data_IF_972542587837
#
_entry.id   IF_972542587837
#
_cell.length_a   1.000
_cell.length_b   1.000
_cell.length_c   1.000
_cell.angle_alpha   90.00
_cell.angle_beta   90.00
_cell.angle_gamma   90.00
#
_symmetry.space_group_name_H-M   'P 1'
#
loop_
_entity.id
_entity.type
_entity.pdbx_description
1 polymer ?
#
# COMPACT_ATOMS: atom_id res chain seq x y z
N UNK A 1 -30.77 6.52 28.41
CA UNK A 1 -29.69 7.49 27.47
C UNK A 1 -29.72 8.06 26.32
N UNK A 2 -29.44 8.67 25.47
CA UNK A 2 -30.14 8.69 24.10
C UNK A 2 -28.29 8.60 23.56
N UNK A 3 -28.33 7.53 22.88
CA UNK A 3 -26.83 7.65 22.07
C UNK A 3 -26.93 8.00 21.32
N UNK A 4 -25.66 8.71 20.87
CA UNK A 4 -25.51 9.65 18.97
C UNK A 4 -25.75 8.39 17.94
N UNK A 5 -26.70 8.94 17.93
CA UNK A 5 -26.74 8.05 16.19
C UNK A 5 -26.12 8.07 15.18
N UNK A 6 -24.89 7.01 15.10
CA UNK A 6 -24.20 6.88 14.10
C UNK A 6 -25.07 6.75 13.03
N UNK A 7 -25.40 7.20 11.87
CA UNK A 7 -26.00 6.68 10.86
C UNK A 7 -25.37 5.85 9.98
N UNK A 8 -24.92 4.40 9.55
CA UNK A 8 -24.10 3.68 8.97
C UNK A 8 -25.20 3.49 7.62
N UNK A 9 -24.27 3.24 6.48
CA UNK A 9 -25.04 2.83 5.32
C UNK A 9 -23.86 1.74 4.59
N UNK A 10 -24.42 0.77 4.22
CA UNK A 10 -23.85 -0.22 3.48
C UNK A 10 -24.21 -0.26 1.82
N UNK A 11 -22.73 -0.35 1.12
CA UNK A 11 -22.99 -0.68 -0.12
C UNK A 11 -21.89 -1.54 -0.41
N UNK A 12 -22.70 -2.69 -1.38
CA UNK A 12 -22.02 -3.76 -1.69
C UNK A 12 -21.32 -3.10 -3.17
N UNK A 13 -20.04 -3.75 -3.42
CA UNK A 13 -18.94 -3.38 -4.12
C UNK A 13 -18.98 -4.70 -5.65
N UNK A 14 -19.52 -4.26 -6.62
CA UNK A 14 -19.17 -5.39 -7.69
C UNK A 14 -18.68 -4.82 -9.14
N UNK A 15 -18.54 -6.22 -10.30
CA UNK A 15 -18.58 -5.06 -11.30
C UNK A 15 -19.85 -4.84 -11.96
N UNK A 16 -21.01 -4.79 -11.89
CA UNK A 16 -22.03 -4.10 -12.00
C UNK A 16 -22.15 -2.75 -11.19
N UNK A 17 -21.81 -2.79 -10.30
CA UNK A 17 -21.99 -1.32 -8.93
C UNK A 17 -20.74 -1.03 -8.41
N UNK A 18 -20.09 0.24 -8.82
CA UNK A 18 -19.31 0.23 -8.25
C UNK A 18 -18.68 1.41 -7.28
N UNK A 19 -17.60 1.88 -6.50
CA UNK A 19 -17.87 2.44 -4.78
C UNK A 19 -18.11 4.12 -5.52
N UNK A 20 -18.40 4.40 -6.66
CA UNK A 20 -19.15 5.64 -7.17
C UNK A 20 -20.61 6.13 -6.84
N UNK A 21 -21.11 5.51 -6.87
CA UNK A 21 -22.48 5.05 -6.65
C UNK A 21 -22.76 5.73 -4.73
N UNK A 22 -22.09 5.09 -4.05
CA UNK A 22 -22.49 5.39 -2.53
C UNK A 22 -21.33 6.89 -2.27
N UNK A 23 -20.18 6.78 -2.98
CA UNK A 23 -19.36 8.17 -2.87
C UNK A 23 -20.36 9.00 -3.23
N UNK A 24 -21.24 9.52 -4.32
CA UNK A 24 -21.82 10.27 -5.30
C UNK A 24 -23.05 10.79 -4.03
N UNK A 25 -23.50 9.88 -2.95
CA UNK A 25 -24.58 9.77 -2.23
C UNK A 25 -23.89 10.78 -0.73
N UNK A 26 -22.94 10.77 -0.48
CA UNK A 26 -22.46 11.22 0.81
C UNK A 26 -21.39 12.14 0.47
N UNK A 27 -21.33 12.88 -0.76
CA UNK A 27 -20.94 13.95 -1.12
C UNK A 27 -20.99 14.94 -0.76
N UNK A 28 -22.29 15.32 0.01
CA UNK A 28 -22.50 16.85 0.77
C UNK A 28 -22.82 16.62 2.56
N UNK A 29 -22.27 15.42 2.26
CA UNK A 29 -22.01 15.09 3.88
C UNK A 29 -20.28 15.73 4.88
N UNK A 30 -20.59 16.47 5.49
CA UNK A 30 -19.29 16.64 6.10
C UNK A 30 -18.76 16.10 6.84
N UNK A 31 -17.37 15.51 6.51
CA UNK A 31 -16.42 14.71 7.17
C UNK A 31 -16.75 13.31 8.24
N UNK A 32 -17.81 12.59 6.94
CA UNK A 32 -17.69 11.07 6.61
C UNK A 32 -16.30 10.75 6.50
N UNK A 33 -16.46 9.49 6.92
CA UNK A 33 -15.72 8.27 7.06
C UNK A 33 -15.97 6.85 6.38
N UNK A 34 -15.05 6.41 5.26
CA UNK A 34 -15.23 5.34 4.71
C UNK A 34 -14.53 4.21 5.26
N UNK A 35 -15.07 2.87 5.35
CA UNK A 35 -14.96 1.64 6.13
C UNK A 35 -14.78 0.89 4.81
N UNK A 36 -13.93 0.60 4.36
CA UNK A 36 -13.25 -0.81 2.89
C UNK A 36 -13.84 -2.00 3.44
N UNK A 37 -14.41 -3.15 2.85
CA UNK A 37 -14.37 -4.62 3.19
C UNK A 37 -13.78 -5.66 2.18
N UNK A 38 -12.41 -5.63 2.32
CA UNK A 38 -11.71 -6.32 1.55
C UNK A 38 -10.54 -6.55 1.29
N UNK A 39 -9.83 -6.62 0.17
CA UNK A 39 -8.33 -6.75 0.23
C UNK A 39 -7.53 -5.27 -0.30
N UNK A 40 -6.35 -5.20 -0.62
CA UNK A 40 -5.88 -4.33 -0.85
C UNK A 40 -6.31 -3.60 -2.61
N UNK A 41 -6.39 -4.32 -3.65
CA UNK A 41 -7.42 -4.17 -4.39
C UNK A 41 -8.50 -3.52 -4.40
N UNK A 42 -9.15 -4.02 -3.81
CA UNK A 42 -10.82 -3.30 -3.20
C UNK A 42 -10.24 -1.68 -2.56
N UNK A 43 -9.56 -1.78 -1.59
CA UNK A 43 -8.96 -0.37 -1.59
C UNK A 43 -8.79 0.22 -2.42
N UNK A 44 -7.43 -0.33 -3.01
CA UNK A 44 -7.14 0.86 -4.15
C UNK A 44 -8.55 1.25 -5.40
N UNK A 45 -9.38 0.81 -5.47
CA UNK A 45 -10.61 1.23 -6.30
C UNK A 45 -11.40 2.08 -5.32
N UNK A 46 -11.48 1.94 -4.23
CA UNK A 46 -12.56 2.88 -4.13
C UNK A 46 -11.44 4.64 -3.49
N UNK A 47 -10.22 4.42 -3.80
CA UNK A 47 -9.32 5.42 -3.51
C UNK A 47 -9.31 5.63 -5.14
N UNK A 48 -9.03 5.12 -5.88
CA UNK A 48 -9.23 5.75 -7.38
C UNK A 48 -10.73 6.40 -7.61
N UNK A 49 -11.99 5.92 -6.85
CA UNK A 49 -12.98 7.03 -7.12
C UNK A 49 -13.28 8.04 -6.49
N UNK A 50 -12.73 7.98 -5.22
CA UNK A 50 -12.53 9.18 -4.51
C UNK A 50 -11.97 9.87 -5.48
N UNK A 51 -10.61 10.03 -5.90
CA UNK A 51 -9.74 11.29 -6.57
C UNK A 51 -10.36 11.60 -7.37
N UNK A 52 -11.18 10.45 -8.41
CA UNK A 52 -12.24 11.26 -9.25
C UNK A 52 -13.41 12.03 -9.33
N UNK A 53 -13.93 12.06 -7.77
CA UNK A 53 -15.07 12.59 -7.10
C UNK A 53 -14.31 14.16 -6.67
N UNK A 54 -13.41 14.35 -7.23
CA UNK A 54 -12.59 16.06 -6.72
C UNK A 54 -13.23 16.48 -5.71
N UNK A 55 -13.25 16.11 -4.37
CA UNK A 55 -13.79 16.23 -3.20
C UNK A 55 -12.85 17.52 -2.54
N UNK A 56 -13.33 18.72 -2.55
CA UNK A 56 -13.15 19.68 -1.04
C UNK A 56 -12.31 19.15 -0.05
N UNK A 57 -12.54 18.41 0.28
CA UNK A 57 -11.78 17.50 1.51
C UNK A 57 -12.24 16.03 1.68
N UNK A 58 -11.60 15.01 1.02
CA UNK A 58 -12.08 13.64 0.59
C UNK A 58 -11.67 13.02 1.80
N UNK A 59 -12.81 12.31 1.84
CA UNK A 59 -13.12 11.19 3.14
C UNK A 59 -11.63 10.06 3.55
N UNK A 60 -11.39 10.12 4.74
CA UNK A 60 -10.18 9.29 4.97
C UNK A 60 -11.28 7.97 5.07
N UNK A 61 -9.79 6.99 4.71
CA UNK A 61 -10.50 5.63 4.70
C UNK A 61 -9.71 4.58 5.70
N UNK A 62 -11.03 3.99 6.15
CA UNK A 62 -10.81 2.46 7.04
C UNK A 62 -10.60 1.06 6.23
N UNK A 63 -10.46 0.46 6.92
CA UNK A 63 -9.85 -1.01 6.29
C UNK A 63 -10.51 -2.12 7.02
N UNK A 64 -11.04 -3.01 7.01
CA UNK A 64 -11.69 -4.35 7.65
C UNK A 64 -11.12 -5.47 6.23
N UNK A 65 -10.30 -5.74 6.88
CA UNK A 65 -8.93 -6.45 6.31
C UNK A 65 -9.68 -7.41 5.88
N UNK A 66 -10.25 -8.64 4.68
CA UNK A 66 -10.93 -9.33 4.39
C UNK A 66 -10.08 -9.98 3.25
N UNK A 67 -9.18 -9.48 2.80
CA UNK A 67 -8.48 -10.34 1.45
C UNK A 67 -7.30 -11.19 2.07
N UNK A 68 -6.57 -11.61 1.51
CA UNK A 68 -5.65 -12.80 1.68
C UNK A 68 -4.19 -11.89 1.65
N UNK A 69 -3.72 -10.94 1.28
CA UNK A 69 -2.62 -9.90 1.33
C UNK A 69 -3.00 -9.16 2.65
N UNK A 70 -3.49 -7.88 2.67
CA UNK A 70 -3.86 -7.31 3.06
C UNK A 70 -2.86 -6.37 3.71
N UNK A 71 -1.89 -6.06 3.54
CA UNK A 71 -0.70 -5.81 3.52
C UNK A 71 -0.62 -3.82 4.01
N UNK A 72 -2.03 -3.23 3.63
CA UNK A 72 -1.69 -1.67 3.76
C UNK A 72 -2.41 -1.97 4.68
N UNK A 73 -3.61 -3.27 5.44
CA UNK A 73 -4.26 -3.03 6.24
C UNK A 73 -3.56 -2.87 7.39
N UNK A 74 -2.00 -3.56 7.87
CA UNK A 74 -1.12 -4.47 8.73
C UNK A 74 -0.60 -2.71 9.03
N UNK A 75 -0.14 -1.71 7.65
CA UNK A 75 0.34 -0.87 8.04
C UNK A 75 -0.21 0.09 8.54
N UNK A 76 -1.67 0.08 8.62
CA UNK A 76 -2.62 1.19 8.94
C UNK A 76 -2.85 -0.16 10.23
N UNK A 77 -2.42 -0.37 10.89
CA UNK A 77 -2.54 -1.15 11.95
C UNK A 77 -3.86 -1.90 12.24
N UNK A 78 -4.98 -2.14 11.59
CA UNK A 78 -5.76 -3.03 11.41
C UNK A 78 -5.72 -4.33 10.98
N UNK A 79 -4.48 -4.61 10.77
CA UNK A 79 -4.09 -5.99 11.10
C UNK A 79 -4.59 -7.12 9.88
N UNK A 80 -4.00 -7.86 9.91
CA UNK A 80 -4.00 -8.81 8.80
C UNK A 80 -5.19 -9.85 8.47
N UNK A 81 -6.10 -9.78 8.79
CA UNK A 81 -7.40 -10.68 8.91
C UNK A 81 -8.95 -10.58 9.80
N UNK A 82 -9.34 -11.40 9.34
CA UNK A 82 -10.99 -11.26 10.38
C UNK A 82 -10.52 -11.83 11.80
N UNK A 83 -9.44 -12.91 11.95
CA UNK A 83 -9.59 -13.65 13.17
C UNK A 83 -8.85 -12.58 14.19
N UNK A 84 -8.63 -11.33 13.80
CA UNK A 84 -8.27 -10.62 14.92
C UNK A 84 -9.39 -9.10 15.41
N UNK A 85 -10.44 -9.28 14.00
CA UNK A 85 -11.81 -9.03 14.55
C UNK A 85 -12.18 -9.36 15.46
N UNK A 86 -12.82 -10.89 14.96
CA UNK A 86 -13.52 -11.48 16.11
C UNK A 86 -12.59 -11.68 17.60
N UNK A 87 -11.81 -11.60 17.81
CA UNK A 87 -11.06 -11.83 19.01
C UNK A 87 -11.26 -10.11 19.69
N UNK A 88 -11.82 -9.24 18.51
CA UNK A 88 -12.07 -8.01 19.50
C UNK A 88 -13.18 -7.58 19.50
N UNK A 89 -13.98 -8.37 20.03
CA UNK A 89 -15.33 -8.66 19.80
C UNK A 89 -16.36 -8.20 18.80
N UNK A 90 -15.98 -8.17 17.77
CA UNK A 90 -16.82 -8.09 16.53
C UNK A 90 -16.93 -6.86 15.85
N UNK A 91 -17.76 -6.39 14.86
CA UNK A 91 -17.71 -5.67 13.91
C UNK A 91 -18.17 -4.20 15.00
N UNK A 92 -18.90 -4.21 15.63
CA UNK A 92 -19.00 -3.28 16.91
C UNK A 92 -17.74 -2.45 17.17
N UNK A 93 -17.03 -3.19 17.88
CA UNK A 93 -15.47 -2.85 18.01
C UNK A 93 -14.78 -2.11 16.94
N UNK A 94 -14.57 -2.31 15.84
CA UNK A 94 -14.11 -2.06 14.74
C UNK A 94 -15.03 -0.66 14.37
N UNK A 95 -16.13 0.15 14.36
CA UNK A 95 -16.65 0.67 13.84
C UNK A 95 -16.67 1.85 15.14
N UNK A 96 -16.46 1.34 16.31
CA UNK A 96 -15.76 2.20 17.84
C UNK A 96 -14.38 2.65 17.79
N UNK A 97 -13.32 1.45 16.59
CA UNK A 97 -12.37 2.22 16.74
C UNK A 97 -12.19 3.05 15.33
N UNK A 98 -13.02 3.03 14.52
CA UNK A 98 -12.85 3.88 13.10
C UNK A 98 -13.47 4.85 13.72
N UNK A 99 -14.30 5.14 14.49
CA UNK A 99 -14.57 6.96 14.98
C UNK A 99 -13.49 7.25 15.54
N UNK A 100 -13.06 6.67 16.08
CA UNK A 100 -11.54 7.07 17.20
C UNK A 100 -10.27 7.02 16.47
N UNK A 101 -10.37 6.57 15.37
CA UNK A 101 -8.78 6.51 14.26
C UNK A 101 -8.32 7.54 14.05
N UNK A 102 -7.14 7.50 13.76
CA UNK A 102 -6.11 8.93 13.74
C UNK A 102 -5.84 8.80 12.01
N UNK A 103 -6.22 10.06 11.53
CA UNK A 103 -5.83 9.97 10.04
C UNK A 103 -4.73 10.37 9.81
N UNK A 104 -4.07 9.63 8.85
CA UNK A 104 -2.80 9.46 8.32
C UNK A 104 -2.69 9.94 6.84
N UNK A 105 -1.88 9.40 6.16
CA UNK A 105 -1.45 9.79 4.76
C UNK A 105 -0.79 8.80 3.82
N UNK A 106 -1.49 8.68 3.10
CA UNK A 106 -0.64 7.57 1.99
C UNK A 106 -0.29 8.22 0.24
N UNK A 107 0.65 8.01 0.38
CA UNK A 107 1.46 8.34 -1.15
C UNK A 107 1.20 7.04 -1.93
N UNK A 108 0.31 8.02 -3.08
CA UNK A 108 0.01 6.92 -4.32
C UNK A 108 0.68 7.72 -5.65
N UNK A 109 0.65 6.31 -6.34
CA UNK A 109 2.49 6.39 -7.77
C UNK A 109 1.25 6.26 -8.48
N UNK A 110 1.61 6.83 -9.54
CA UNK A 110 1.60 6.67 -11.29
C UNK A 110 2.48 5.81 -11.96
N UNK A 111 2.02 4.92 -12.58
CA UNK A 111 3.16 4.29 -13.13
C UNK A 111 2.39 4.27 -14.61
N UNK A 112 3.54 4.42 -15.39
CA UNK A 112 3.31 5.13 -17.62
C UNK A 112 3.59 3.92 -17.54
N UNK A 113 3.73 3.08 -18.95
CA UNK A 113 4.07 2.13 -19.71
C UNK A 113 4.14 2.35 -21.08
N UNK A 114 5.22 2.66 -21.35
CA UNK A 114 5.67 2.91 -22.39
C UNK A 114 6.63 1.68 -23.35
N UNK A 115 5.89 1.07 -24.77
CA UNK A 115 6.40 0.45 -25.54
C UNK A 115 7.32 0.28 -26.39
N UNK A 116 8.42 -0.31 -26.17
CA UNK A 116 9.58 -0.13 -27.00
C UNK A 116 9.69 -0.13 -28.31
N UNK A 117 8.36 -0.71 -28.81
CA UNK A 117 8.57 -1.14 -30.29
C UNK A 117 7.59 0.15 -31.03
N UNK A 118 6.56 -0.05 -30.29
CA UNK A 118 5.50 0.88 -30.61
C UNK A 118 5.43 2.46 -30.67
N UNK A 119 6.28 2.85 -29.12
CA UNK A 119 6.51 4.01 -28.48
C UNK A 119 4.53 3.90 -27.79
N UNK A 120 3.96 3.07 -28.59
CA UNK A 120 2.66 2.83 -27.77
C UNK A 120 2.22 2.92 -26.08
N UNK A 121 1.46 3.86 -25.72
CA UNK A 121 1.69 4.66 -24.47
C UNK A 121 0.33 3.90 -24.14
N UNK A 122 0.69 2.42 -22.56
CA UNK A 122 -0.35 1.95 -22.46
C UNK A 122 -1.29 3.08 -21.43
N UNK A 123 -2.68 2.94 -20.52
CA UNK A 123 -3.52 3.45 -19.84
C UNK A 123 -2.76 3.36 -18.66
N UNK A 124 -2.58 4.21 -17.53
CA UNK A 124 -1.44 4.31 -16.24
C UNK A 124 -2.45 3.59 -15.45
N UNK A 125 -1.58 2.99 -14.81
CA UNK A 125 -1.64 2.06 -13.59
C UNK A 125 -1.62 3.73 -12.11
N UNK A 126 -1.78 2.87 -11.37
CA UNK A 126 -2.29 3.56 -9.76
C UNK A 126 -1.87 2.47 -9.03
N UNK A 127 -0.58 2.79 -8.18
CA UNK A 127 0.07 1.97 -7.00
C UNK A 127 0.22 2.37 -5.68
N UNK A 128 -0.37 2.02 -4.71
CA UNK A 128 -0.88 2.13 -3.53
C UNK A 128 0.53 1.31 -2.48
N UNK A 129 0.89 0.39 -3.04
CA UNK A 129 1.41 -0.68 -2.24
C UNK A 129 2.72 -1.01 -2.59
N UNK A 130 2.98 -1.41 -3.96
CA UNK A 130 4.48 -1.90 -4.26
C UNK A 130 4.28 -2.67 -5.72
N UNK A 131 5.21 -2.16 -6.61
CA UNK A 131 5.67 -2.92 -7.43
C UNK A 131 6.31 -3.90 -7.75
N UNK A 132 6.15 -4.83 -8.22
CA UNK A 132 7.28 -6.22 -8.65
C UNK A 132 7.53 -6.47 -10.18
N UNK A 133 8.91 -6.86 -10.71
CA UNK A 133 8.88 -7.49 -12.14
C UNK A 133 10.12 -8.53 -11.67
N UNK A 134 9.47 -9.76 -12.19
CA UNK A 134 10.30 -11.07 -12.26
C UNK A 134 10.10 -11.99 -10.97
N UNK A 135 10.89 -12.86 -10.03
CA UNK A 135 10.11 -13.90 -9.71
C UNK A 135 9.05 -13.73 -9.01
N UNK A 136 8.54 -12.60 -8.15
CA UNK A 136 7.50 -12.11 -6.97
C UNK A 136 6.52 -12.26 -7.84
N UNK A 137 6.38 -11.75 -9.01
CA UNK A 137 5.30 -11.00 -10.20
C UNK A 137 5.13 -12.61 -10.42
N UNK A 138 6.02 -13.46 -11.02
CA UNK A 138 5.83 -14.64 -11.60
C UNK A 138 4.57 -16.01 -10.79
N UNK A 139 5.35 -15.72 -9.51
CA UNK A 139 4.19 -16.16 -8.21
C UNK A 139 3.03 -15.74 -8.42
N UNK A 140 2.51 -14.54 -8.07
CA UNK A 140 1.36 -13.33 -8.47
C UNK A 140 0.55 -14.13 -9.94
N UNK A 141 1.18 -13.90 -10.71
CA UNK A 141 0.68 -14.41 -11.90
C UNK A 141 0.07 -15.65 -12.33
N UNK A 142 0.94 -16.84 -11.49
CA UNK A 142 0.63 -18.29 -11.71
C UNK A 142 -0.61 -18.25 -10.35
N UNK A 143 -0.52 -17.64 -9.72
CA UNK A 143 -2.09 -17.73 -8.96
C UNK A 143 -3.10 -17.33 -8.92
N UNK A 144 -2.77 -16.09 -9.99
CA UNK A 144 -3.82 -15.00 -10.44
C UNK A 144 -4.52 -16.37 -11.49
N UNK A 145 -3.39 -16.57 -12.61
CA UNK A 145 -4.46 -18.07 -13.81
C UNK A 145 -5.30 -19.09 -12.88
N UNK A 146 -4.38 -19.70 -11.81
CA UNK A 146 -5.24 -20.77 -11.16
C UNK A 146 -6.80 -20.73 -10.52
N UNK A 147 -6.84 -18.81 -9.85
CA UNK A 147 -7.82 -18.57 -9.79
C UNK A 147 -9.07 -18.04 -10.82
N UNK A 148 -8.28 -17.82 -11.88
CA UNK A 148 -9.29 -17.94 -12.86
C UNK A 148 -10.03 -19.15 -13.40
N UNK A 149 -8.69 -19.98 -13.54
CA UNK A 149 -8.71 -21.63 -13.70
C UNK A 149 -10.45 -21.89 -13.16
N UNK A 150 -9.95 -21.68 -11.66
CA UNK A 150 -10.37 -22.69 -10.23
C UNK A 150 -10.90 -21.44 -9.10
N UNK A 151 -11.83 -20.82 -9.30
CA UNK A 151 -12.31 -19.88 -8.37
C UNK A 151 -13.16 -20.17 -7.24
N UNK A 152 -13.17 -21.63 -7.34
CA UNK A 152 -14.04 -22.68 -6.02
C UNK A 152 -13.10 -23.11 -4.73
N UNK A 153 -11.69 -22.93 -5.56
CA UNK A 153 -10.67 -23.33 -4.56
C UNK A 153 -10.20 -22.05 -3.77
N UNK A 154 -10.88 -20.53 -4.16
CA UNK A 154 -10.11 -19.54 -3.68
C UNK A 154 -11.53 -18.63 -2.68
N UNK A 155 -12.34 -19.46 -1.91
CA UNK A 155 -12.63 -18.80 -1.26
C UNK A 155 -12.54 -18.37 0.60
N UNK A 156 -11.56 -18.91 0.75
CA UNK A 156 -10.83 -18.64 2.06
C UNK A 156 -9.78 -18.18 1.89
N UNK A 157 -9.66 -17.31 2.95
CA UNK A 157 -8.34 -16.54 3.44
C UNK A 157 -7.04 -17.54 3.37
N UNK A 158 -6.80 -18.40 4.42
CA UNK A 158 -6.33 -19.54 4.97
C UNK A 158 -5.69 -19.96 3.98
N UNK A 159 -7.04 -20.60 3.03
CA UNK A 159 -6.83 -21.96 1.77
C UNK A 159 -5.73 -21.18 0.75
N UNK A 160 -6.07 -19.68 0.61
CA UNK A 160 -5.30 -19.06 -0.42
C UNK A 160 -4.07 -19.08 -0.18
N UNK A 161 -3.73 -18.31 1.30
CA UNK A 161 -2.41 -18.65 1.61
C UNK A 161 -1.24 -19.76 1.60
N UNK A 162 -2.22 -20.61 1.64
CA UNK A 162 -1.53 -22.17 1.92
C UNK A 162 -1.54 -22.88 -0.29
N UNK A 163 -2.36 -22.14 -0.72
CA UNK A 163 -2.11 -22.12 -2.32
C UNK A 163 -0.81 -20.80 -2.85
N UNK A 164 -0.44 -19.84 -2.06
CA UNK A 164 0.40 -19.01 -2.65
C UNK A 164 1.44 -19.90 -1.77
N UNK A 165 1.91 -20.13 -0.82
CA UNK A 165 2.94 -21.14 -0.27
C UNK A 165 3.02 -22.36 -1.43
N UNK A 166 2.74 -22.52 -2.10
CA UNK A 166 2.09 -24.58 -2.85
C UNK A 166 3.33 -23.59 -4.00
N UNK A 167 2.53 -22.60 -4.59
CA UNK A 167 2.67 -22.15 -5.74
C UNK A 167 4.21 -21.56 -5.69
N UNK A 168 4.52 -20.82 -4.90
CA UNK A 168 6.06 -20.53 -4.94
C UNK A 168 6.77 -21.45 -4.18
N UNK A 169 6.38 -22.60 -4.22
CA UNK A 169 7.45 -24.14 -3.54
C UNK A 169 7.58 -24.72 -4.79
N UNK A 170 7.11 -24.30 -5.89
CA UNK A 170 7.45 -25.32 -7.32
C UNK A 170 8.48 -24.62 -7.82
N UNK A 171 8.57 -22.93 -7.71
CA UNK A 171 9.70 -22.68 -8.38
C UNK A 171 11.33 -22.18 -7.32
N UNK A 172 11.07 -23.09 -6.05
CA UNK A 172 12.41 -22.80 -5.54
C UNK A 172 13.52 -23.27 -6.46
N UNK A 173 13.07 -24.51 -6.68
CA UNK A 173 14.78 -24.81 -7.78
C UNK A 173 14.82 -24.39 -9.57
N UNK A 174 13.49 -23.43 -10.09
CA UNK A 174 13.07 -22.67 -11.18
C UNK A 174 14.50 -22.07 -11.42
N UNK A 175 15.47 -21.81 -12.45
CA UNK A 175 16.41 -20.85 -12.87
C UNK A 175 15.89 -19.86 -14.06
N UNK A 176 14.40 -19.58 -14.49
CA UNK A 176 13.79 -18.76 -14.99
C UNK A 176 14.67 -17.59 -15.37
N UNK A 177 14.96 -17.12 -14.22
CA UNK A 177 14.93 -15.39 -13.85
C UNK A 177 16.63 -15.76 -14.04
N UNK A 178 17.65 -16.71 -13.98
CA UNK A 178 18.81 -16.56 -13.99
C UNK A 178 20.11 -15.26 -15.24
N UNK A 179 18.77 -15.01 -16.26
CA UNK A 179 19.64 -13.85 -17.48
C UNK A 179 18.81 -12.50 -16.57
N UNK A 180 18.04 -12.40 -15.25
CA UNK A 180 17.56 -11.12 -14.97
C UNK A 180 18.28 -9.91 -14.98
N UNK A 181 19.48 -9.97 -14.59
CA UNK A 181 20.14 -8.77 -14.48
C UNK A 181 20.42 -7.81 -15.67
N UNK A 182 20.29 -8.83 -16.86
CA UNK A 182 20.72 -8.09 -17.94
C UNK A 182 19.22 -7.97 -18.80
N UNK A 183 18.65 -8.44 -18.14
CA UNK A 183 16.91 -8.29 -18.65
C UNK A 183 16.54 -6.77 -18.55
N UNK A 184 17.29 -6.12 -17.35
CA UNK A 184 16.29 -4.85 -16.87
C UNK A 184 17.34 -4.07 -16.53
N UNK A 185 17.18 -2.82 -16.57
CA UNK A 185 17.95 -1.46 -16.15
C UNK A 185 17.22 -0.65 -15.45
N UNK A 186 17.67 -0.19 -14.30
CA UNK A 186 16.88 0.43 -13.24
C UNK A 186 17.45 2.26 -12.90
N UNK A 187 16.61 2.66 -13.27
CA UNK A 187 17.08 4.40 -13.01
C UNK A 187 16.10 5.00 -11.71
N UNK A 188 17.27 5.72 -11.02
CA UNK A 188 16.31 6.53 -9.83
C UNK A 188 16.81 7.67 -9.40
N UNK A 189 15.95 8.36 -9.72
CA UNK A 189 16.34 10.13 -9.60
C UNK A 189 17.06 10.71 -10.95
N UNK A 190 16.66 10.08 -12.18
CA UNK A 190 18.04 10.11 -13.05
C UNK A 190 19.36 9.10 -13.14
N UNK A 191 19.80 8.45 -11.97
CA UNK A 191 20.90 8.09 -11.94
C UNK A 191 21.02 6.18 -12.21
N UNK A 192 21.69 5.77 -12.98
CA UNK A 192 21.54 4.42 -13.20
C UNK A 192 22.03 3.38 -11.56
N UNK A 193 20.87 2.55 -11.53
CA UNK A 193 21.06 1.33 -10.14
C UNK A 193 21.19 0.25 -10.72
N UNK A 194 22.54 -0.17 -10.38
CA UNK A 194 23.13 -1.78 -10.42
C UNK A 194 22.19 -2.43 -9.67
N UNK A 195 22.00 -3.58 -11.00
CA UNK A 195 21.03 -4.50 -10.24
C UNK A 195 21.67 -5.49 -9.81
N UNK A 196 22.13 -6.64 -8.47
CA UNK A 196 23.04 -7.40 -8.55
C UNK A 196 22.62 -8.76 -9.28
N UNK A 197 24.14 -9.27 -9.44
CA UNK A 197 24.00 -10.30 -10.53
C UNK A 197 23.26 -12.03 -10.04
N UNK A 198 23.02 -12.13 -9.18
CA UNK A 198 22.27 -12.87 -8.14
C UNK A 198 20.71 -12.41 -8.05
N UNK A 199 19.95 -11.33 -8.88
CA UNK A 199 18.96 -10.90 -8.68
C UNK A 199 18.00 -11.79 -9.69
N UNK A 200 17.20 -11.75 -9.16
CA UNK A 200 15.58 -12.53 -10.03
C UNK A 200 13.98 -12.08 -10.23
N UNK A 201 14.26 -10.56 -9.42
CA UNK A 201 13.61 -10.16 -9.68
C UNK A 201 13.62 -8.37 -8.49
N UNK A 202 13.08 -7.54 -8.83
CA UNK A 202 13.10 -5.89 -8.17
C UNK A 202 12.05 -5.71 -7.94
N UNK A 203 11.97 -5.36 -6.86
CA UNK A 203 10.59 -4.43 -5.87
C UNK A 203 10.54 -2.75 -5.71
N UNK A 204 9.59 -2.41 -5.93
CA UNK A 204 9.43 -1.10 -5.55
C UNK A 204 8.48 -0.77 -5.07
N UNK A 205 8.60 -0.45 -3.28
CA UNK A 205 7.80 -0.40 -2.28
C UNK A 205 7.40 1.01 -2.05
N UNK A 206 6.55 1.23 -1.41
CA UNK A 206 6.22 2.82 -0.83
C UNK A 206 5.06 2.28 0.67
N UNK A 207 4.76 1.54 0.97
CA UNK A 207 4.39 0.35 2.52
C UNK A 207 5.97 -0.66 3.00
N UNK A 208 5.78 -0.34 4.32
CA UNK A 208 6.25 -1.14 4.96
C UNK A 208 6.16 -2.84 5.06
N UNK A 209 5.26 -3.18 3.92
CA UNK A 209 4.57 -4.48 4.73
C UNK A 209 4.36 -4.95 3.16
N UNK A 210 4.91 -6.74 3.31
CA UNK A 210 5.01 -7.07 1.93
C UNK A 210 4.71 -8.54 2.09
N UNK A 211 4.09 -9.74 1.07
CA UNK A 211 3.50 -11.08 1.06
C UNK A 211 2.98 -11.22 2.79
N UNK A 212 1.96 -10.45 3.15
CA UNK A 212 1.42 -10.67 4.08
C UNK A 212 1.93 -10.47 5.41
N UNK A 213 3.00 -9.25 5.45
CA UNK A 213 4.03 -9.04 7.21
C UNK A 213 5.48 -8.44 6.92
N UNK A 214 5.75 -8.90 5.85
CA UNK A 214 7.09 -9.05 5.74
C UNK A 214 7.88 -7.38 5.51
N UNK A 215 8.34 -7.04 6.31
CA UNK A 215 9.29 -5.44 6.24
C UNK A 215 10.74 -6.16 5.11
N UNK A 216 10.45 -4.97 4.10
CA UNK A 216 11.81 -5.58 2.91
C UNK A 216 12.88 -4.00 3.19
N UNK A 217 13.13 -3.27 3.36
CA UNK A 217 13.59 -2.51 4.00
C UNK A 217 14.34 -2.85 5.34
N UNK A 218 13.84 -2.74 6.54
CA UNK A 218 14.27 -3.12 8.01
C UNK A 218 15.73 -4.05 8.03
N UNK A 219 16.38 -3.84 7.75
CA UNK A 219 17.71 -4.22 8.39
C UNK A 219 18.36 -4.05 9.69
N UNK A 220 18.30 -4.19 10.70
CA UNK A 220 18.64 -4.37 11.72
C UNK A 220 20.00 -4.70 12.20
N UNK A 221 20.51 -5.74 11.36
CA UNK A 221 22.20 -6.13 11.25
C UNK A 221 23.02 -5.40 10.62
N UNK A 222 22.62 -4.22 9.58
CA UNK A 222 23.71 -3.36 9.43
C UNK A 222 23.97 -2.17 9.82
N UNK A 223 24.45 -2.10 11.06
CA UNK A 223 25.43 -1.42 11.34
C UNK A 223 26.80 -0.74 10.58
N UNK A 224 26.15 -0.64 9.28
CA UNK A 224 27.68 -0.02 8.50
C UNK A 224 27.16 0.72 7.27
N UNK A 225 26.08 0.30 6.81
CA UNK A 225 25.42 1.20 5.37
C UNK A 225 24.39 2.01 5.55
N UNK A 226 24.98 3.78 5.99
CA UNK A 226 24.29 4.32 6.33
C UNK A 226 23.42 5.72 5.57
N UNK A 227 23.52 5.23 4.23
CA UNK A 227 22.84 6.17 3.24
C UNK A 227 21.17 6.21 2.82
N UNK A 228 20.80 5.52 3.72
CA UNK A 228 19.41 5.31 3.67
C UNK A 228 18.40 5.70 4.81
N UNK A 229 17.48 6.61 4.51
CA UNK A 229 16.33 6.98 5.48
C UNK A 229 15.57 5.96 5.82
N UNK A 230 14.75 6.28 6.80
CA UNK A 230 13.38 4.97 7.38
C UNK A 230 12.82 5.23 5.99
N UNK A 231 11.81 3.81 5.78
CA UNK A 231 10.61 4.06 4.86
C UNK A 231 9.51 4.88 5.32
N UNK A 232 8.60 4.94 4.64
CA UNK A 232 7.64 6.10 4.58
C UNK A 232 6.52 5.92 4.05
N UNK A 233 5.66 5.96 4.01
CA UNK A 233 4.56 5.51 3.57
C UNK A 233 3.99 7.26 2.32
N UNK A 234 4.49 8.05 3.12
CA UNK A 234 3.75 9.48 2.73
C UNK A 234 4.70 10.65 3.17
N UNK A 235 6.02 10.20 2.47
CA UNK A 235 7.67 10.98 2.54
C UNK A 235 7.85 11.15 1.09
N UNK A 236 7.29 10.85 -0.02
CA UNK A 236 6.91 11.03 -1.65
C UNK A 236 8.10 10.22 -2.05
N UNK A 237 8.77 9.51 -1.21
CA UNK A 237 10.02 8.44 -1.77
C UNK A 237 9.54 7.06 -2.05
N UNK A 238 9.95 6.24 -2.88
CA UNK A 238 10.15 4.85 -2.79
C UNK A 238 11.39 4.29 -2.64
N UNK A 239 10.97 2.65 -2.23
CA UNK A 239 12.07 2.17 -1.92
C UNK A 239 12.56 0.95 -3.14
N UNK A 240 13.77 0.61 -3.33
CA UNK A 240 13.55 -0.31 -4.43
C UNK A 240 14.69 -1.68 -3.17
N UNK A 241 14.36 -2.76 -3.74
CA UNK A 241 14.94 -3.90 -3.20
C UNK A 241 15.19 -4.66 -4.40
N UNK A 242 15.96 -5.41 -4.46
CA UNK A 242 16.26 -7.01 -5.17
C UNK A 242 15.56 -8.54 -4.12
N UNK A 243 15.62 -9.05 -4.94
CA UNK A 243 15.17 -10.33 -4.51
C UNK A 243 15.90 -11.57 -5.36
N UNK A 244 16.42 -12.85 -5.27
CA UNK A 244 17.50 -13.77 -5.51
C UNK A 244 16.80 -14.47 -5.77
N UNK A 245 15.26 -14.87 -5.91
CA UNK A 245 14.60 -15.67 -6.50
C UNK A 245 13.72 -16.16 -5.36
N UNK A 246 12.76 -17.30 -5.34
CA UNK A 246 11.92 -18.09 -4.74
C UNK A 246 12.45 -18.19 -3.56
N UNK A 247 13.37 -19.14 -3.43
CA UNK A 247 13.70 -19.21 -2.01
C UNK A 247 14.27 -18.22 -1.41
N UNK A 248 14.44 -17.44 -1.58
CA UNK A 248 14.85 -16.21 -1.17
C UNK A 248 13.53 -15.92 -0.64
N UNK A 249 12.38 -15.51 -1.42
CA UNK A 249 11.44 -15.10 -0.85
C UNK A 249 10.78 -15.89 0.43
N UNK A 250 10.70 -17.35 -0.03
CA UNK A 250 10.32 -18.13 1.13
C UNK A 250 11.23 -17.78 2.89
N UNK A 251 12.53 -17.81 2.47
CA UNK A 251 13.28 -16.85 3.82
C UNK A 251 13.09 -16.11 4.45
N UNK A 252 12.57 -14.85 3.23
CA UNK A 252 11.92 -13.83 4.44
C UNK A 252 10.73 -13.42 4.83
N UNK A 253 9.76 -14.65 4.17
CA UNK A 253 8.43 -14.68 4.69
C UNK A 253 8.73 -15.59 6.22
N UNK A 254 9.83 -16.21 6.39
CA UNK A 254 10.14 -16.94 7.91
C UNK A 254 11.01 -16.30 8.68
N UNK A 255 11.73 -14.79 8.49
CA UNK A 255 12.58 -14.00 8.70
C UNK A 255 13.83 -14.66 8.59
N UNK A 256 14.71 -15.29 7.85
CA UNK A 256 15.44 -16.66 7.97
C UNK A 256 16.26 -15.62 6.84
N UNK A 257 16.03 -14.67 6.45
CA UNK A 257 16.76 -13.77 5.13
C UNK A 257 16.52 -12.29 5.15
N UNK A 258 16.95 -11.53 4.54
CA UNK A 258 16.89 -9.86 3.90
C UNK A 258 16.66 -9.43 2.40
N UNK A 259 15.88 -9.07 2.33
CA UNK A 259 16.15 -8.43 0.93
C UNK A 259 17.31 -7.55 0.86
N UNK A 260 17.84 -7.15 -0.16
CA UNK A 260 18.89 -6.63 0.07
C UNK A 260 18.35 -5.12 -0.77
N UNK A 261 18.39 -3.69 0.15
CA UNK A 261 18.27 -2.73 -0.48
C UNK A 261 19.14 -2.08 -1.71
N UNK A 262 18.42 -1.15 -2.69
CA UNK A 262 19.34 -1.13 -3.72
C UNK A 262 19.24 0.52 -3.99
N UNK A 263 17.93 1.09 -3.49
CA UNK A 263 17.95 2.95 -3.69
C UNK A 263 16.86 3.19 -2.71
N UNK A 264 16.61 4.21 -2.59
CA UNK A 264 15.45 5.32 -2.42
C UNK A 264 15.64 6.32 -3.61
N UNK A 265 13.86 6.98 -3.40
CA UNK A 265 13.67 8.08 -4.69
C UNK A 265 12.71 8.64 -4.69
N UNK A 266 12.47 9.29 -5.94
CA UNK A 266 11.34 10.42 -5.93
C UNK A 266 10.81 9.90 -7.20
N UNK A 267 11.27 9.24 -8.44
CA UNK A 267 10.63 8.93 -9.31
C UNK A 267 11.70 7.38 -10.27
N UNK A 268 11.04 6.39 -10.71
CA UNK A 268 11.78 5.25 -10.78
C UNK A 268 11.24 5.25 -13.01
N UNK A 269 12.42 4.93 -13.41
CA UNK A 269 12.25 3.82 -14.73
C UNK A 269 12.35 2.55 -14.50
N UNK A 270 12.07 1.79 -14.76
CA UNK A 270 12.38 0.30 -15.07
C UNK A 270 12.38 -0.40 -16.47
N UNK A 271 13.94 -0.21 -17.15
CA UNK A 271 13.44 -0.77 -18.30
C UNK A 271 13.75 -2.25 -18.28
N UNK A 272 12.38 -2.73 -18.94
CA UNK A 272 12.40 -3.90 -19.80
C UNK A 272 12.53 -4.35 -20.97
N UNK A 273 14.03 -5.05 -21.15
CA UNK A 273 14.72 -5.28 -22.26
C UNK A 273 13.95 -6.54 -23.15
N UNK A 274 13.31 -7.63 -22.27
CA UNK A 274 12.91 -9.00 -22.40
C UNK A 274 11.40 -9.42 -21.81
N UNK A 275 10.44 -9.44 -22.45
CA UNK A 275 9.31 -10.50 -21.78
C UNK A 275 9.20 -10.87 -20.25
N UNK A 276 8.53 -9.84 -19.88
CA UNK A 276 8.61 -10.48 -17.93
C UNK A 276 7.60 -9.90 -17.28
N UNK A 277 7.42 -11.22 -16.45
CA UNK A 277 6.10 -10.87 -15.13
C UNK A 277 6.13 -9.60 -14.52
N UNK A 278 5.58 -8.78 -14.50
CA UNK A 278 5.21 -7.64 -13.61
C UNK A 278 3.87 -7.82 -12.76
N UNK A 279 3.89 -7.13 -11.86
CA UNK A 279 2.50 -7.24 -10.71
C UNK A 279 2.66 -5.58 -10.13
N UNK A 280 1.81 -5.06 -9.54
CA UNK A 280 1.39 -4.05 -9.32
C UNK A 280 -0.14 -3.88 -8.26
N UNK A 281 0.31 -4.23 -7.12
CA UNK A 281 -0.75 -4.17 -5.52
C UNK A 281 -0.99 -5.35 -5.90
N UNK A 282 -0.82 -6.98 -6.08
CA UNK A 282 -1.36 -7.92 -6.37
C UNK A 282 -1.90 -8.16 -7.58
N UNK A 283 -1.76 -7.39 -8.63
CA UNK A 283 -2.61 -7.35 -9.77
C UNK A 283 -1.74 -7.63 -10.93
N UNK A 284 -0.92 -9.35 -11.74
CA UNK A 284 -0.29 -9.56 -12.07
C UNK A 284 -0.47 -9.71 -13.65
N UNK A 285 0.37 -9.50 -14.57
CA UNK A 285 0.37 -9.83 -15.87
C UNK A 285 1.92 -10.15 -16.52
N UNK A 286 1.71 -10.64 -18.13
CA UNK A 286 2.79 -10.61 -18.36
C UNK A 286 3.32 -9.62 -19.45
N UNK A 287 4.77 -8.46 -19.38
CA UNK A 287 4.57 -7.35 -19.97
C UNK A 287 6.05 -7.73 -20.86
N UNK A 288 5.20 -7.04 -22.34
CA UNK A 288 6.46 -7.16 -22.97
C UNK A 288 7.77 -6.29 -22.66
N UNK A 289 8.63 -5.52 -23.57
CA UNK A 289 9.63 -4.91 -24.01
C UNK A 289 8.87 -3.33 -23.46
N UNK A 290 9.37 -2.78 -22.48
CA UNK A 290 8.61 -1.31 -21.99
C UNK A 290 9.80 -0.59 -21.44
N UNK A 291 9.26 0.59 -21.18
CA UNK A 291 9.90 1.78 -20.05
C UNK A 291 8.56 1.82 -18.65
N UNK A 292 8.55 1.14 -17.87
CA UNK A 292 7.87 1.46 -16.97
C UNK A 292 8.42 2.46 -16.08
N UNK A 293 7.50 3.85 -16.23
CA UNK A 293 8.01 5.05 -15.25
C UNK A 293 7.35 5.62 -14.20
N UNK A 294 7.81 5.31 -12.77
CA UNK A 294 7.10 5.44 -11.42
C UNK A 294 7.20 7.32 -10.97
N UNK A 295 6.17 7.53 -11.03
CA UNK A 295 6.00 9.01 -10.29
C UNK A 295 4.99 9.09 -9.37
N UNK A 296 4.99 10.59 -8.35
CA UNK A 296 4.06 10.55 -6.98
C UNK A 296 2.76 10.95 -8.41
N UNK A 297 1.74 10.15 -7.76
CA UNK A 297 0.54 10.94 -8.19
C UNK A 297 -0.14 11.93 -7.01
N UNK A 298 -0.46 11.64 -5.80
CA UNK A 298 -1.30 12.52 -5.23
C UNK A 298 -1.21 11.70 -3.95
N UNK A 299 -1.94 12.08 -3.01
CA UNK A 299 -1.68 11.46 -1.72
C UNK A 299 -3.21 10.90 -1.10
N UNK A 300 -3.66 10.03 -0.72
CA UNK A 300 -4.97 9.52 -0.06
C UNK A 300 -5.21 9.84 1.81
N UNK A 301 -5.96 10.04 2.06
CA UNK A 301 -6.30 10.36 3.57
C UNK A 301 -6.91 8.63 3.90
N UNK A 302 -5.93 8.08 5.15
CA UNK A 302 -6.13 6.84 5.35
C UNK A 302 -6.52 7.14 7.25
N UNK A 303 -7.47 6.11 7.81
CA UNK A 303 -7.46 5.84 9.02
C UNK A 303 -6.46 4.73 9.41
N UNK A 304 -5.73 5.62 10.34
CA UNK A 304 -4.80 4.45 11.45
C UNK A 304 -5.64 3.90 12.70
N UNK A 305 -5.74 2.78 12.77
CA UNK A 305 -5.89 2.52 14.22
C UNK A 305 -4.86 2.97 15.36
N UNK A 306 -5.52 3.56 16.34
CA UNK A 306 -4.42 4.11 17.37
C UNK A 306 -4.65 2.74 18.42
N UNK A 307 -3.28 1.96 18.94
CA UNK A 307 -3.81 1.58 20.15
C UNK A 307 -3.13 2.35 20.96
N UNK A 308 -3.94 2.56 22.27
CA UNK A 308 -4.16 3.83 22.88
C UNK A 308 -2.62 4.87 23.45
N UNK A 309 -2.69 5.79 22.63
CA UNK A 309 -1.35 6.78 22.34
C UNK A 309 -1.84 7.76 24.39
N UNK A 310 -1.10 7.59 24.78
CA UNK A 310 -1.37 8.85 26.04
C UNK A 310 -1.30 10.16 25.30
N UNK A 311 -2.70 10.46 26.28
CA UNK A 311 -3.32 12.13 25.64
C UNK A 311 -2.14 12.99 25.37
N UNK A 312 -1.00 12.89 26.01
CA UNK A 312 -0.31 14.26 25.88
C UNK A 312 1.17 14.43 24.53
N UNK A 313 1.21 12.81 24.20
CA UNK A 313 1.87 13.05 22.84
C UNK A 313 0.92 13.33 21.52
N UNK A 314 -0.58 13.11 21.45
CA UNK A 314 -1.68 13.80 20.71
C UNK A 314 -1.54 15.19 20.88
N UNK A 315 -1.66 15.70 22.16
CA UNK A 315 -1.65 17.03 22.12
C UNK A 315 -0.54 17.90 21.86
N UNK A 316 0.61 17.12 22.05
CA UNK A 316 2.17 17.68 21.48
C UNK A 316 2.60 17.91 19.93
N UNK A 317 1.90 16.72 19.65
CA UNK A 317 1.66 16.58 17.95
C UNK A 317 1.20 17.94 17.11
N UNK A 318 -0.35 17.86 17.55
CA UNK A 318 -1.43 19.05 17.49
C UNK A 318 -0.72 20.44 17.73
N UNK A 319 0.13 20.46 18.78
CA UNK A 319 0.49 22.06 19.24
C UNK A 319 1.64 22.18 18.60
N UNK A 320 2.66 21.76 17.50
CA UNK A 320 3.43 21.58 16.61
C UNK A 320 3.01 21.61 15.58
N UNK A 321 1.92 21.45 14.50
CA UNK A 321 1.18 21.40 13.47
C UNK A 321 0.32 22.46 13.31
N UNK A 322 -0.08 23.37 14.66
CA UNK A 322 -0.47 24.34 14.58
C UNK A 322 0.25 25.43 14.56
N UNK A 323 1.33 25.19 15.48
CA UNK A 323 2.72 26.37 14.83
C UNK A 323 3.32 26.33 13.69
N UNK A 324 3.30 25.15 13.11
CA UNK A 324 3.88 25.28 11.76
C UNK A 324 2.84 25.66 10.97
N UNK A 325 1.25 25.18 11.05
CA UNK A 325 0.67 26.00 9.60
C UNK A 325 0.51 27.71 10.03
N UNK A 326 0.90 28.53 11.07
CA UNK A 326 0.51 29.21 11.36
C UNK A 326 1.97 30.23 10.67
N UNK A 327 3.18 29.25 10.72
CA UNK A 327 4.60 29.77 10.14
C UNK A 327 4.48 30.11 9.06
N UNK A 328 3.87 29.19 8.04
CA UNK A 328 3.50 28.85 6.87
C UNK A 328 2.23 29.37 6.36
N UNK A 329 1.85 30.53 7.15
CA UNK A 329 0.28 31.22 6.71
C UNK A 329 -0.98 30.36 6.29
N UNK A 330 -0.88 29.33 6.59
CA UNK A 330 -2.14 28.29 6.03
C UNK A 330 -3.34 28.77 7.68
N UNK A 331 -3.24 29.34 8.54
CA UNK A 331 -3.90 29.41 9.86
C UNK A 331 -3.24 30.76 10.13
N UNK A 332 -4.46 31.62 10.75
CA UNK A 332 -3.62 33.36 11.36
C UNK A 332 -3.65 33.06 13.25
N UNK A 333 -2.51 33.81 13.18
CA UNK A 333 -2.50 33.57 14.93
C UNK A 333 -3.86 34.11 15.76
N UNK A 334 -4.65 34.66 15.50
CA UNK A 334 -6.26 33.84 15.99
C UNK A 334 -6.87 32.89 15.52
N UNK A 335 -7.22 32.33 14.51
CA UNK A 335 -7.11 31.00 14.35
C UNK A 335 -6.26 29.86 15.06
N UNK A 336 -4.84 30.16 14.96
CA UNK A 336 -4.80 28.83 16.20
C UNK A 336 -4.71 29.16 17.69
N UNK A 337 -5.26 30.62 18.22
CA UNK A 337 -5.23 30.61 19.47
C UNK A 337 -6.62 30.06 19.32
N UNK A 338 -7.80 30.32 18.63
CA UNK A 338 -8.85 29.64 19.03
C UNK A 338 -9.17 28.17 18.93
N UNK A 339 -8.23 27.65 17.64
CA UNK A 339 -7.70 26.25 17.69
C UNK A 339 -6.99 25.58 19.14
N UNK A 340 -6.36 26.21 19.89
CA UNK A 340 -5.92 25.90 21.31
C UNK A 340 -6.47 25.86 22.15
N UNK A 341 -7.12 26.60 22.21
CA UNK A 341 -8.56 27.27 23.29
C UNK A 341 -9.56 25.82 23.48
N UNK A 342 -10.14 25.79 22.46
CA UNK A 342 -11.22 24.45 21.91
C UNK A 342 -10.42 23.21 22.17
N UNK A 343 -8.59 22.90 22.28
CA UNK A 343 -8.32 21.55 22.56
C UNK A 343 -8.11 21.48 23.74
N UNK A 344 -7.92 22.61 24.71
CA UNK A 344 -7.65 22.34 26.09
C UNK A 344 -9.15 22.44 26.70
N UNK A 345 -10.13 22.57 26.14
CA UNK A 345 -11.47 22.42 26.85
C UNK A 345 -11.88 21.22 26.45
N UNK A 346 -11.18 20.23 25.59
CA UNK A 346 -11.23 18.76 25.27
C UNK A 346 -10.35 17.93 25.84
N UNK A 347 -9.78 18.48 26.31
CA UNK A 347 -7.92 17.59 27.08
C UNK A 347 -8.77 17.82 28.76
N UNK A 348 -9.21 18.47 29.04
CA UNK A 348 -9.59 18.50 30.47
C UNK A 348 -10.65 17.35 30.74
#
# INVERSE_FOLDING_TARGET
MKFPSVSETVFELSSAQGPDHGLHLFRKVPHFRVLVCGGDGTVGWVLDAIDKQNYDSPPPVAILPAGTGNDLARVLSWGGGLGAVERLGGLWSILEQVEHSAVTILDRWKITIEESESKHIQPPRFMNNYLGVGCDAKVALEIHNLREENPEKFYNQFLNKVLYAREGAKFIMDRTFADFPWQIRLEVDGADVEVPEDAEGVLVANISSYMGGVDLWQNEDDENDDNFDSQSMHDKILEVVSISGTWHLGKLQIGLSRAKRLAQGKSMKIHLLAPLPVQVDGEPWSQKPCTLSISHHGQAFMLKRVSEEPLGHAAAIITDVLENAESNRIITASQKRTLLQEMALRLS
#
